data_IF_337861335492
#
_entry.id   IF_337861335492
#
_cell.length_a   1.000
_cell.length_b   1.000
_cell.length_c   1.000
_cell.angle_alpha   90.00
_cell.angle_beta   90.00
_cell.angle_gamma   90.00
#
_symmetry.space_group_name_H-M   'P 1'
#
loop_
_entity.id
_entity.type
_entity.pdbx_description
1 polymer ?
#
# COMPACT_ATOMS: atom_id res chain seq x y z
N UNK A 1 -14.86 -5.38 4.81
CA UNK A 1 -13.34 -5.59 5.38
C UNK A 1 -12.32 -5.36 4.57
N UNK A 2 -11.58 -4.63 3.76
CA UNK A 2 -10.62 -4.29 2.46
C UNK A 2 -9.74 -5.69 2.56
N UNK A 3 -9.95 -6.54 3.35
CA UNK A 3 -8.75 -7.71 3.15
C UNK A 3 -9.57 -9.14 3.07
N UNK A 4 -8.81 -9.62 2.69
CA UNK A 4 -10.04 -10.93 2.11
C UNK A 4 -9.01 -11.99 1.53
N UNK A 5 -9.51 -12.97 1.35
CA UNK A 5 -8.83 -14.21 0.55
C UNK A 5 -9.11 -14.35 -0.87
N UNK A 6 -8.51 -14.18 -1.74
CA UNK A 6 -8.55 -14.93 -3.39
C UNK A 6 -7.84 -15.70 -3.45
N UNK A 7 -8.14 -16.85 -3.76
CA UNK A 7 -7.73 -18.57 -4.01
C UNK A 7 -6.06 -18.55 -3.31
N UNK A 8 -6.63 -18.40 -1.91
CA UNK A 8 -5.64 -18.41 -0.77
C UNK A 8 -4.57 -17.58 -0.48
N UNK A 9 -4.40 -16.31 -1.52
CA UNK A 9 -3.88 -15.18 -1.44
C UNK A 9 -4.55 -14.18 -0.42
N UNK A 10 -3.71 -13.16 -0.04
CA UNK A 10 -4.33 -11.92 0.65
C UNK A 10 -4.71 -10.82 -0.07
N UNK A 11 -5.43 -10.30 -0.29
CA UNK A 11 -5.83 -9.04 -1.06
C UNK A 11 -6.24 -7.87 -0.12
N UNK A 12 -5.80 -7.06 -0.37
CA UNK A 12 -6.15 -5.31 -0.07
C UNK A 12 -7.05 -4.87 -0.67
N UNK A 13 -7.52 -4.29 -1.14
CA UNK A 13 -8.67 -3.80 -2.16
C UNK A 13 -8.66 -2.06 -1.81
N UNK A 14 -8.45 -1.26 -2.97
CA UNK A 14 -8.91 0.24 -2.18
C UNK A 14 -9.86 0.88 -3.44
N UNK A 15 -10.45 1.75 -3.19
CA UNK A 15 -11.55 2.60 -4.34
C UNK A 15 -13.29 2.32 -3.90
N UNK A 16 -13.61 1.69 -2.82
CA UNK A 16 -15.08 1.49 -2.73
C UNK A 16 -15.12 2.49 -1.61
N UNK A 17 -14.91 3.47 -1.00
CA UNK A 17 -14.87 4.18 -0.19
C UNK A 17 -13.73 3.98 0.87
N UNK A 18 -13.07 5.13 1.43
CA UNK A 18 -12.36 5.35 2.31
C UNK A 18 -11.72 4.18 3.36
N UNK A 19 -10.53 3.39 3.41
CA UNK A 19 -9.80 2.73 4.15
C UNK A 19 -9.30 3.41 4.99
N UNK A 20 -9.39 3.76 6.64
CA UNK A 20 -8.64 4.53 7.33
C UNK A 20 -6.99 3.77 7.61
N UNK A 21 -6.37 4.31 6.64
CA UNK A 21 -4.48 3.90 6.98
C UNK A 21 -4.17 4.92 7.86
N UNK A 22 -3.20 4.26 8.28
CA UNK A 22 -2.96 5.00 9.13
C UNK A 22 -1.00 4.86 9.23
N UNK A 23 -0.39 6.16 9.64
CA UNK A 23 1.19 5.68 9.91
C UNK A 23 0.96 5.67 11.51
N UNK A 24 2.27 4.83 12.02
CA UNK A 24 2.87 4.73 13.60
C UNK A 24 4.08 4.66 13.66
N UNK A 25 4.28 3.80 14.65
CA UNK A 25 5.77 3.24 15.05
C UNK A 25 5.02 1.87 16.12
N UNK A 26 5.79 0.88 15.73
CA UNK A 26 5.20 -0.59 16.50
C UNK A 26 6.35 -0.24 18.09
N UNK A 27 5.35 -0.46 19.35
CA UNK A 27 6.14 -0.17 20.46
C UNK A 27 7.05 -1.64 20.69
N UNK A 28 8.53 -1.42 20.29
CA UNK A 28 9.28 -2.58 19.89
C UNK A 28 11.13 -1.67 20.60
N UNK A 29 11.89 -2.39 21.44
CA UNK A 29 13.12 -1.99 21.72
C UNK A 29 13.99 -1.35 20.51
N UNK A 30 13.21 -1.42 18.88
CA UNK A 30 14.12 -0.44 18.43
C UNK A 30 12.64 0.52 17.41
N UNK A 31 12.94 1.12 16.40
CA UNK A 31 12.35 2.09 15.84
C UNK A 31 12.12 1.22 14.68
N UNK A 32 10.65 0.67 14.69
CA UNK A 32 9.92 0.31 13.93
C UNK A 32 8.39 0.94 13.20
N UNK A 33 8.78 1.66 11.70
CA UNK A 33 7.26 2.14 11.04
C UNK A 33 6.71 1.37 10.63
N UNK A 34 5.19 1.67 10.66
CA UNK A 34 4.07 0.82 10.18
C UNK A 34 3.28 1.44 9.85
N UNK A 35 2.54 1.22 8.77
CA UNK A 35 1.29 1.43 8.03
C UNK A 35 0.40 0.57 8.37
N UNK A 36 -1.12 1.21 9.41
CA UNK A 36 -1.98 0.01 9.68
C UNK A 36 -3.29 0.76 8.69
N UNK A 37 -4.06 -0.67 8.59
CA UNK A 37 -5.46 -0.93 7.89
C UNK A 37 -6.47 -1.14 8.58
N UNK A 38 -7.32 -0.41 9.21
CA UNK A 38 -7.81 -0.28 10.38
C UNK A 38 -9.56 -0.18 9.45
N UNK A 39 -10.33 -1.44 9.91
CA UNK A 39 -11.70 -1.19 9.47
C UNK A 39 -12.87 -0.55 10.37
N UNK A 40 -12.92 0.89 9.66
CA UNK A 40 -14.08 1.46 9.99
C UNK A 40 -15.04 1.74 8.75
N UNK A 41 -16.43 2.39 9.27
CA UNK A 41 -17.14 2.83 8.02
C UNK A 41 -16.51 3.68 6.76
N UNK A 42 -16.70 2.92 5.45
CA UNK A 42 -16.23 4.11 4.54
C UNK A 42 -16.78 5.08 4.67
N UNK A 43 -15.73 6.58 4.74
CA UNK A 43 -15.14 7.64 4.70
C UNK A 43 -15.55 8.26 3.10
N UNK A 44 -15.50 9.10 2.70
CA UNK A 44 -15.32 10.03 1.19
C UNK A 44 -13.87 9.62 0.96
N UNK A 45 -13.44 9.46 -0.42
CA UNK A 45 -12.06 8.87 -0.87
C UNK A 45 -11.20 10.07 -0.70
N UNK A 46 -10.20 9.80 -0.33
CA UNK A 46 -9.46 11.44 -0.19
C UNK A 46 -9.77 12.05 1.51
N UNK A 47 -10.64 11.61 2.50
CA UNK A 47 -10.87 12.10 3.50
C UNK A 47 -9.67 11.76 4.68
N UNK A 48 -8.62 12.68 4.87
CA UNK A 48 -8.00 12.75 5.53
C UNK A 48 -8.52 12.79 7.24
N UNK A 49 -7.95 11.46 8.22
CA UNK A 49 -8.11 11.67 9.47
C UNK A 49 -7.22 11.37 10.34
N UNK A 50 -7.26 11.99 11.38
CA UNK A 50 -6.13 12.16 12.39
C UNK A 50 -6.08 10.85 13.10
N UNK A 51 -5.32 10.20 13.21
CA UNK A 51 -4.83 8.95 14.04
C UNK A 51 -4.68 9.35 15.54
N UNK A 52 -5.72 9.17 16.32
CA UNK A 52 -4.95 9.41 17.70
C UNK A 52 -4.21 8.53 18.37
N UNK A 53 -3.49 7.62 17.60
CA UNK A 53 -2.57 6.56 18.43
C UNK A 53 -1.12 6.33 17.48
N UNK A 54 -0.28 7.06 17.56
CA UNK A 54 0.93 7.00 16.64
C UNK A 54 1.88 5.77 17.13
N UNK A 55 1.43 5.10 18.74
CA UNK A 55 2.69 3.99 19.13
C UNK A 55 1.60 2.90 19.57
N UNK A 56 1.77 1.84 18.49
CA UNK A 56 0.75 0.84 19.02
C UNK A 56 1.41 -0.57 19.41
N UNK A 57 1.26 -1.61 20.57
CA UNK A 57 1.33 -3.07 20.12
C UNK A 57 1.13 -3.73 19.26
N UNK A 58 2.34 -4.50 19.24
CA UNK A 58 2.24 -5.69 17.38
C UNK A 58 0.52 -6.20 17.86
N UNK A 59 0.06 -6.59 18.66
CA UNK A 59 -1.24 -7.67 18.74
C UNK A 59 -2.37 -6.61 18.48
N UNK A 60 -2.18 -5.48 18.45
CA UNK A 60 -3.09 -4.52 18.62
C UNK A 60 -3.89 -3.73 16.98
N UNK A 61 -2.29 -4.35 16.10
CA UNK A 61 -2.26 -4.01 14.78
C UNK A 61 -2.53 -5.00 13.79
N UNK A 62 -3.33 -5.73 13.33
CA UNK A 62 -3.51 -7.09 13.07
C UNK A 62 -3.47 -7.30 11.57
N UNK A 63 -3.75 -5.94 10.89
CA UNK A 63 -3.32 -5.91 9.39
C UNK A 63 -2.04 -4.86 9.49
N UNK A 64 -0.84 -4.91 8.81
CA UNK A 64 -0.09 -3.80 8.71
C UNK A 64 1.04 -4.13 7.94
N UNK A 65 1.44 -3.02 7.21
CA UNK A 65 3.20 -3.28 6.89
C UNK A 65 3.61 -2.63 7.94
N UNK A 66 5.17 -3.65 8.14
CA UNK A 66 6.36 -2.78 9.02
C UNK A 66 7.31 -2.61 7.74
N UNK A 67 8.00 -1.34 8.51
CA UNK A 67 9.22 -1.22 8.21
C UNK A 67 10.23 -1.50 9.36
N UNK A 68 11.71 -1.96 9.11
CA UNK A 68 12.75 -1.73 9.70
C UNK A 68 13.76 -1.04 8.78
N UNK A 69 13.87 -0.49 7.87
CA UNK A 69 14.45 0.98 6.94
C UNK A 69 13.78 1.77 6.62
N UNK A 70 14.14 2.58 6.61
CA UNK A 70 13.50 3.78 5.69
C UNK A 70 13.20 3.76 3.97
N UNK A 71 14.31 3.28 3.59
CA UNK A 71 14.85 2.82 2.15
C UNK A 71 13.57 2.31 1.80
N UNK A 72 12.95 0.60 2.74
CA UNK A 72 11.82 -0.05 2.17
C UNK A 72 10.52 0.73 2.11
N UNK A 73 10.20 2.10 2.55
CA UNK A 73 9.59 2.60 2.61
C UNK A 73 9.29 3.37 1.17
N UNK A 74 10.71 3.92 0.80
CA UNK A 74 10.84 4.73 -0.47
C UNK A 74 10.52 4.16 -1.61
N UNK A 75 10.76 2.71 -1.87
CA UNK A 75 10.31 1.28 -2.58
C UNK A 75 8.81 1.15 -2.89
N UNK A 76 8.31 1.30 -1.57
CA UNK A 76 7.15 1.45 -1.88
C UNK A 76 6.36 2.91 -2.53
N UNK A 77 7.01 3.95 -2.33
CA UNK A 77 6.52 4.74 -2.65
C UNK A 77 6.73 4.80 -3.91
N UNK A 78 8.08 4.97 -4.33
CA UNK A 78 7.81 4.54 -6.00
C UNK A 78 7.04 3.83 -6.74
N UNK A 79 6.57 2.31 -6.39
CA UNK A 79 5.69 1.27 -6.87
C UNK A 79 4.80 1.93 -7.07
N UNK A 80 4.08 2.54 -5.92
CA UNK A 80 2.75 3.11 -5.75
C UNK A 80 2.25 4.63 -6.95
N UNK A 81 3.67 5.46 -6.68
CA UNK A 81 3.46 6.40 -7.78
C UNK A 81 3.36 5.76 -9.33
N UNK A 82 4.19 4.96 -9.41
CA UNK A 82 4.11 4.18 -10.94
C UNK A 82 2.89 3.42 -11.28
N UNK A 83 2.44 2.66 -10.04
CA UNK A 83 0.94 2.36 -10.58
C UNK A 83 0.08 3.46 -10.85
N UNK A 84 0.26 4.64 -10.20
CA UNK A 84 -0.78 5.79 -10.23
C UNK A 84 -0.70 6.21 -12.05
N UNK A 85 0.98 6.45 -12.24
CA UNK A 85 1.21 7.04 -13.93
C UNK A 85 0.63 6.05 -14.40
N UNK A 86 0.53 4.34 -14.38
CA UNK A 86 0.28 3.26 -15.23
C UNK A 86 -1.34 3.51 -15.41
N UNK A 87 -2.42 3.64 -14.60
CA UNK A 87 -3.52 3.98 -14.33
C UNK A 87 -4.03 5.44 -14.97
N UNK A 88 -3.08 6.24 -15.70
CA UNK A 88 -3.48 7.34 -15.97
C UNK A 88 -2.79 7.26 -17.59
N UNK A 89 -1.93 6.56 -17.80
CA UNK A 89 -1.02 6.64 -18.98
C UNK A 89 -1.20 5.29 -20.23
N UNK A 90 -1.35 4.35 -19.07
CA UNK A 90 -1.00 3.22 -20.01
C UNK A 90 -2.72 2.18 -19.95
N UNK A 91 -2.38 1.06 -20.89
CA UNK A 91 -3.38 -0.38 -20.91
C UNK A 91 -2.79 -1.78 -19.88
N UNK A 92 -3.61 -2.32 -19.83
CA UNK A 92 -2.86 -3.76 -19.85
C UNK A 92 -1.82 -4.63 -21.34
N UNK A 93 -2.60 -3.75 -21.98
CA UNK A 93 -2.56 -4.10 -23.56
C UNK A 93 -1.67 -3.70 -24.02
N UNK A 94 -0.94 -1.80 -23.53
CA UNK A 94 0.08 -1.37 -23.80
C UNK A 94 1.34 -1.64 -23.24
N UNK A 95 0.87 -2.25 -22.08
CA UNK A 95 2.55 -3.07 -21.64
C UNK A 95 2.61 -4.67 -21.91
N UNK A 96 1.79 -4.91 -22.53
CA UNK A 96 2.31 -6.93 -22.96
C UNK A 96 2.55 -6.64 -24.74
N UNK A 97 2.34 -5.09 -25.57
CA UNK A 97 2.30 -4.87 -26.26
C UNK A 97 4.41 -5.12 -26.98
N UNK A 98 4.65 -5.69 -27.73
CA UNK A 98 6.71 -5.77 -28.11
C UNK A 98 6.84 -4.40 -28.23
N UNK A 99 7.31 -3.80 -27.10
CA UNK A 99 8.45 -2.79 -27.76
C UNK A 99 9.04 -2.88 -28.98
N UNK A 100 8.63 -1.41 -29.89
CA UNK A 100 9.24 -2.02 -31.00
C UNK A 100 10.82 -1.57 -31.08
N UNK A 101 11.84 -2.03 -31.37
CA UNK A 101 13.26 -1.80 -31.18
C UNK A 101 13.76 -2.41 -30.21
N UNK A 102 13.22 -3.13 -29.06
CA UNK A 102 14.41 -4.45 -27.99
C UNK A 102 15.20 -4.83 -28.74
N UNK A 103 15.17 -5.59 -30.10
CA UNK A 103 15.94 -6.66 -30.80
C UNK A 103 17.00 -5.41 -31.52
N UNK A 104 17.94 -5.11 -31.28
CA UNK A 104 18.92 -4.72 -32.31
C UNK A 104 20.15 -4.59 -31.17
N UNK A 105 20.64 -5.78 -30.73
CA UNK A 105 22.11 -6.12 -30.14
C UNK A 105 22.33 -7.87 -30.47
N UNK A 106 23.05 -7.53 -32.21
CA UNK A 106 23.53 -8.81 -31.89
C UNK A 106 25.22 -8.70 -31.75
#
# INVERSE_FOLDING_TARGET
MPIFKHEGQTQIEFGTGDINVSAGLLQLDYPCGVVVFQPKEPGAIGERRENEVIVAPPEETPVRMTFDKVESIDVIIRALQETKRMMEEETWESLLAPKEGADKHE
#
